data_IF_606063888290
#
_entry.id   IF_606063888290
#
_cell.length_a   1.000
_cell.length_b   1.000
_cell.length_c   1.000
_cell.angle_alpha   90.00
_cell.angle_beta   90.00
_cell.angle_gamma   90.00
#
_symmetry.space_group_name_H-M   'P 1'
#
loop_
_entity.id
_entity.type
_entity.pdbx_description
1 polymer ?
#
# COMPACT_ATOMS: atom_id res chain seq x y z
N UNK A 1 0.52 30.07 -23.84
CA UNK A 1 0.19 29.69 -22.94
C UNK A 1 -0.72 29.15 -22.34
N UNK A 2 -1.12 27.99 -22.14
CA UNK A 2 -2.12 27.31 -22.32
C UNK A 2 -3.36 27.44 -21.09
N UNK A 3 -2.53 27.36 -20.03
CA UNK A 3 -3.00 27.42 -18.48
C UNK A 3 -3.73 25.97 -18.36
N UNK A 4 -3.03 25.18 -18.71
CA UNK A 4 -3.61 23.69 -18.47
C UNK A 4 -2.41 23.02 -17.53
N UNK A 5 -3.00 22.41 -16.25
CA UNK A 5 -2.34 21.53 -15.83
C UNK A 5 -2.32 20.34 -16.04
N UNK A 6 -1.63 19.00 -15.79
CA UNK A 6 -1.67 17.58 -16.18
C UNK A 6 -1.05 16.98 -15.14
N UNK A 7 -1.78 16.04 -14.30
CA UNK A 7 -1.57 15.71 -12.88
C UNK A 7 -1.77 14.56 -12.91
N UNK A 8 -1.09 13.05 -12.36
CA UNK A 8 -1.66 11.38 -12.30
C UNK A 8 -1.53 11.55 -10.79
N UNK A 9 -2.38 10.48 -10.65
CA UNK A 9 -3.06 10.05 -9.00
C UNK A 9 -2.62 8.29 -9.14
N UNK A 10 -1.61 7.94 -8.30
CA UNK A 10 -1.09 6.70 -8.16
C UNK A 10 -1.69 5.86 -6.94
N UNK A 11 -2.61 5.55 -6.66
CA UNK A 11 -3.48 5.12 -5.61
C UNK A 11 -2.47 3.68 -5.29
N UNK A 12 -2.93 3.45 -3.85
CA UNK A 12 -2.72 2.27 -2.81
C UNK A 12 -3.95 0.92 -3.39
N UNK A 13 -3.96 0.67 -2.16
CA UNK A 13 -4.99 0.17 -2.58
C UNK A 13 -5.72 -0.05 -2.02
N UNK A 14 -7.16 0.63 -2.51
CA UNK A 14 -8.48 1.13 -2.19
C UNK A 14 -9.64 0.44 -2.13
N UNK A 15 -10.16 0.43 -0.88
CA UNK A 15 -11.06 -0.69 -0.54
C UNK A 15 -12.86 -0.61 -1.80
N UNK A 16 -13.01 -1.70 -2.18
CA UNK A 16 -14.52 -2.03 -2.49
C UNK A 16 -14.02 -0.89 -3.69
N UNK A 17 -12.83 -1.45 -4.36
CA UNK A 17 -12.90 -1.29 -6.09
C UNK A 17 -12.01 -2.30 -6.31
N UNK A 18 -11.87 -2.39 -7.85
CA UNK A 18 -11.07 -3.26 -8.17
C UNK A 18 -9.38 -3.87 -7.99
N UNK A 19 -8.96 -2.17 -7.66
CA UNK A 19 -7.78 -2.24 -6.81
C UNK A 19 -8.04 -2.71 -5.71
N UNK A 20 -8.52 -2.88 -4.95
CA UNK A 20 -8.96 -3.64 -3.26
C UNK A 20 -8.26 -5.08 -2.97
N UNK A 21 -8.01 -4.96 -1.82
CA UNK A 21 -7.76 -6.14 -1.37
C UNK A 21 -8.68 -7.22 -1.60
N UNK A 22 -9.67 -7.29 -2.07
CA UNK A 22 -10.34 -8.22 -3.04
C UNK A 22 -11.02 -8.12 -3.89
N UNK A 23 -10.43 -7.23 -4.69
CA UNK A 23 -10.51 -6.38 -6.23
C UNK A 23 -9.59 -7.46 -7.04
N UNK A 24 -9.83 -7.29 -8.53
CA UNK A 24 -9.17 -8.30 -9.60
C UNK A 24 -7.78 -7.82 -9.56
N UNK A 25 -7.53 -6.56 -8.65
CA UNK A 25 -5.45 -6.68 -9.17
C UNK A 25 -4.98 -7.54 -8.02
N UNK A 26 -5.51 -7.55 -6.86
CA UNK A 26 -4.44 -8.23 -5.36
C UNK A 26 -5.50 -9.52 -5.39
N UNK A 27 -6.57 -10.25 -5.97
CA UNK A 27 -6.92 -11.27 -5.70
C UNK A 27 -6.04 -12.25 -6.54
N UNK A 28 -5.44 -11.77 -8.00
CA UNK A 28 -4.62 -12.62 -8.67
C UNK A 28 -3.09 -12.45 -8.14
N UNK A 29 -2.69 -11.66 -7.46
CA UNK A 29 -1.25 -11.71 -7.07
C UNK A 29 -1.24 -12.93 -5.94
N UNK A 30 -2.71 -13.67 -5.35
CA UNK A 30 -2.16 -14.74 -4.41
C UNK A 30 -2.15 -14.12 -3.18
N UNK A 31 -2.13 -13.04 -2.74
CA UNK A 31 -2.34 -12.06 -1.48
C UNK A 31 -3.30 -12.01 -1.19
N UNK A 32 -3.53 -12.40 0.32
CA UNK A 32 -4.92 -12.61 1.05
C UNK A 32 -5.30 -10.96 1.42
N UNK A 33 -6.76 -10.57 1.79
CA UNK A 33 -6.83 -9.43 1.98
C UNK A 33 -5.85 -8.75 3.63
N UNK A 34 -5.80 -9.68 4.46
CA UNK A 34 -4.69 -9.55 5.55
C UNK A 34 -3.13 -8.86 5.11
N UNK A 35 -2.62 -9.82 3.78
CA UNK A 35 -1.49 -9.30 3.61
C UNK A 35 -1.30 -8.19 2.91
N UNK A 36 -1.98 -7.45 1.89
CA UNK A 36 -2.03 -6.58 1.38
C UNK A 36 -2.24 -5.33 2.75
N UNK A 37 -3.30 -5.20 3.44
CA UNK A 37 -2.93 -4.16 4.99
C UNK A 37 -1.83 -4.30 5.31
N UNK A 38 -1.06 -5.07 5.75
CA UNK A 38 0.31 -5.21 6.08
C UNK A 38 1.39 -4.91 5.51
N UNK A 39 1.18 -4.18 3.87
CA UNK A 39 1.88 -4.20 3.14
C UNK A 39 1.84 -2.30 3.03
N UNK A 40 0.92 -1.67 3.89
CA UNK A 40 0.21 -0.60 3.78
C UNK A 40 0.93 0.14 5.61
N UNK A 41 1.96 0.87 5.51
CA UNK A 41 2.33 1.61 7.13
C UNK A 41 1.45 2.09 7.37
N UNK A 42 0.44 3.22 6.67
CA UNK A 42 -0.81 3.98 7.24
C UNK A 42 -2.04 3.01 8.13
N UNK A 43 -1.65 1.77 8.00
CA UNK A 43 -2.47 0.69 8.95
C UNK A 43 -3.89 0.87 8.70
N UNK A 44 -4.11 1.04 7.25
CA UNK A 44 -5.73 1.37 6.79
C UNK A 44 -5.62 0.66 5.45
N UNK A 45 -6.90 0.05 4.81
CA UNK A 45 -7.10 0.70 2.96
C UNK A 45 -7.52 2.44 2.82
N UNK A 46 -7.04 3.21 1.75
CA UNK A 46 -7.69 3.87 0.95
C UNK A 46 -8.98 3.59 0.88
N UNK A 47 -10.05 4.81 0.57
CA UNK A 47 -11.26 4.89 0.22
C UNK A 47 -11.11 5.62 -0.85
N UNK A 48 -12.18 5.52 -1.62
CA UNK A 48 -12.54 6.15 -3.28
C UNK A 48 -12.84 7.48 -2.71
N UNK A 49 -12.97 7.97 -1.26
CA UNK A 49 -12.60 9.45 -0.87
C UNK A 49 -11.43 9.91 -0.87
N UNK A 50 -10.50 9.65 0.05
CA UNK A 50 -9.47 9.59 0.26
C UNK A 50 -8.68 9.94 -1.32
N UNK A 51 -9.14 9.40 -2.65
CA UNK A 51 -8.45 9.57 -4.24
C UNK A 51 -9.43 10.92 -4.49
N UNK A 52 -10.71 10.84 -4.49
CA UNK A 52 -11.35 11.91 -4.79
C UNK A 52 -11.35 13.23 -4.17
N UNK A 53 -10.76 13.46 -2.71
CA UNK A 53 -10.48 14.23 -1.89
C UNK A 53 -8.60 14.81 -2.83
N UNK A 54 -8.16 14.10 -2.78
CA UNK A 54 -7.15 14.68 -3.60
C UNK A 54 -7.42 14.81 -5.05
N UNK A 55 -8.26 14.62 -5.86
CA UNK A 55 -8.31 15.12 -7.11
C UNK A 55 -9.12 16.34 -7.35
N UNK A 56 -9.85 16.79 -5.73
CA UNK A 56 -10.62 18.10 -6.03
C UNK A 56 -9.42 19.14 -5.04
N UNK A 57 -8.72 18.79 -4.29
CA UNK A 57 -7.32 19.60 -3.94
C UNK A 57 -7.10 19.84 -5.20
N UNK A 58 -6.06 19.27 -5.75
CA UNK A 58 -5.81 19.00 -7.25
C UNK A 58 -6.20 20.14 -8.36
N UNK A 59 -7.34 19.82 -8.67
CA UNK A 59 -8.12 21.04 -9.35
C UNK A 59 -8.75 22.29 -8.84
N UNK A 60 -8.49 22.22 -7.09
CA UNK A 60 -8.60 23.70 -6.82
C UNK A 60 -7.64 24.49 -6.83
N UNK A 61 -8.01 26.14 -6.51
CA UNK A 61 -6.54 26.99 -6.17
C UNK A 61 -5.36 26.39 -5.89
N UNK A 62 -5.04 25.85 -4.09
CA UNK A 62 -4.32 25.01 -3.83
C UNK A 62 -3.66 24.11 -4.35
N UNK A 63 -3.98 23.53 -5.42
CA UNK A 63 -3.18 22.98 -6.63
C UNK A 63 -2.33 23.35 -7.66
N UNK A 64 -2.87 24.96 -7.89
CA UNK A 64 -2.66 25.95 -8.89
C UNK A 64 -0.67 25.68 -9.02
N UNK A 65 0.10 25.50 -8.76
CA UNK A 65 1.53 25.08 -8.60
C UNK A 65 1.98 23.49 -9.10
N UNK A 66 1.09 22.75 -9.24
CA UNK A 66 1.43 21.30 -9.05
C UNK A 66 0.84 20.97 -10.78
N UNK A 67 1.76 20.02 -11.45
CA UNK A 67 1.76 19.85 -12.85
C UNK A 67 2.57 18.97 -13.09
N UNK A 68 3.09 18.17 -14.20
CA UNK A 68 3.77 17.28 -14.38
C UNK A 68 4.13 16.15 -13.53
N UNK A 69 3.58 15.92 -12.65
CA UNK A 69 4.08 14.90 -11.51
C UNK A 69 2.90 13.84 -11.04
N UNK A 70 3.31 12.52 -10.92
CA UNK A 70 2.31 11.79 -10.01
C UNK A 70 2.22 11.64 -8.86
N UNK A 71 1.32 12.24 -8.16
CA UNK A 71 1.03 11.97 -6.75
C UNK A 71 0.27 10.50 -6.29
N UNK A 72 1.24 10.32 -5.68
CA UNK A 72 1.12 8.71 -4.87
C UNK A 72 -0.02 9.18 -3.68
N UNK A 73 -0.58 8.46 -3.58
CA UNK A 73 -2.10 8.24 -2.72
C UNK A 73 -2.16 6.83 -2.02
N UNK A 74 -1.57 6.56 -1.10
CA UNK A 74 -1.34 4.69 -0.56
C UNK A 74 -0.77 4.47 0.70
N UNK A 75 -0.86 5.33 1.50
CA UNK A 75 -0.69 5.08 2.88
C UNK A 75 0.65 4.33 3.19
N UNK A 76 1.61 5.26 2.04
CA UNK A 76 2.98 4.68 1.75
C UNK A 76 3.95 2.98 1.82
N UNK A 77 2.67 2.65 0.66
CA UNK A 77 2.43 1.04 0.04
C UNK A 77 4.06 1.08 -0.63
N UNK A 78 3.85 2.09 -1.61
CA UNK A 78 5.27 2.14 -2.69
C UNK A 78 6.34 2.43 -1.80
N UNK A 79 6.49 3.09 -1.18
CA UNK A 79 7.84 3.61 -0.54
C UNK A 79 8.34 2.16 0.51
N UNK A 80 7.03 1.55 0.99
CA UNK A 80 7.28 0.47 2.28
C UNK A 80 7.92 -0.58 1.79
N UNK A 81 7.48 -1.24 0.14
CA UNK A 81 7.77 -2.23 -0.50
C UNK A 81 9.03 -2.73 -0.22
N UNK A 82 10.33 -1.92 0.01
CA UNK A 82 11.28 -2.46 0.56
C UNK A 82 11.78 -2.73 1.85
N UNK A 83 11.07 -1.84 3.09
CA UNK A 83 10.56 -1.72 4.24
C UNK A 83 9.74 -2.82 4.93
N UNK A 84 8.89 -3.26 4.53
CA UNK A 84 7.56 -4.09 4.51
C UNK A 84 8.26 -5.40 4.32
N UNK A 85 9.14 -5.52 2.88
CA UNK A 85 9.96 -6.68 2.82
C UNK A 85 10.63 -7.45 3.60
N UNK A 86 11.29 -6.58 4.18
CA UNK A 86 12.24 -6.85 5.97
C UNK A 86 11.16 -7.22 6.77
N UNK A 87 10.53 -6.51 7.00
CA UNK A 87 9.73 -6.46 8.72
C UNK A 87 8.76 -7.54 8.55
N UNK A 88 8.20 -8.66 7.29
CA UNK A 88 7.41 -9.67 7.18
C UNK A 88 8.42 -10.91 7.36
N UNK A 89 9.25 -10.55 6.84
CA UNK A 89 10.69 -11.73 6.64
C UNK A 89 10.73 -11.87 8.64
N UNK A 90 11.04 -11.07 9.29
CA UNK A 90 11.35 -10.82 10.63
C UNK A 90 10.70 -11.52 11.36
N UNK A 91 9.61 -11.85 11.21
CA UNK A 91 8.42 -12.45 11.88
C UNK A 91 8.75 -14.02 11.50
N UNK A 92 8.51 -14.33 10.34
CA UNK A 92 9.00 -15.73 9.50
C UNK A 92 9.92 -16.16 10.28
N UNK A 93 11.21 -15.25 10.08
CA UNK A 93 12.35 -16.01 10.69
C UNK A 93 12.11 -16.39 12.12
N UNK A 94 11.76 -15.08 12.93
CA UNK A 94 11.56 -15.17 14.27
C UNK A 94 10.65 -16.73 14.48
N UNK A 95 9.25 -16.90 13.94
CA UNK A 95 8.72 -18.07 13.93
C UNK A 95 9.82 -19.46 13.66
N UNK A 96 9.81 -19.52 12.48
CA UNK A 96 11.28 -20.54 11.93
C UNK A 96 12.05 -21.10 13.14
N UNK A 97 12.54 -19.76 13.72
CA UNK A 97 14.32 -20.10 14.66
C UNK A 97 13.48 -21.14 16.01
N UNK A 98 12.07 -20.07 16.52
CA UNK A 98 11.52 -20.72 17.57
C UNK A 98 11.05 -22.04 17.04
N UNK A 99 10.33 -22.41 16.34
CA UNK A 99 10.22 -24.02 15.78
C UNK A 99 11.33 -25.00 15.76
N UNK A 100 13.13 -24.46 15.47
CA UNK A 100 13.92 -25.22 15.69
C UNK A 100 14.44 -24.98 17.24
N UNK A 101 14.35 -23.90 18.17
CA UNK A 101 14.59 -24.66 19.52
C UNK A 101 13.58 -25.54 19.90
N UNK A 102 12.71 -25.40 19.82
CA UNK A 102 11.31 -26.29 20.45
C UNK A 102 11.28 -28.02 20.13
N UNK A 103 11.96 -27.76 18.61
CA UNK A 103 12.52 -29.17 18.51
C UNK A 103 13.94 -29.86 18.92
N UNK A 104 14.52 -28.91 19.40
CA UNK A 104 16.06 -29.54 19.39
C UNK A 104 15.86 -30.20 21.32
N UNK A 105 14.83 -29.32 22.07
CA UNK A 105 14.05 -29.47 23.20
C UNK A 105 13.26 -30.78 23.56
N UNK A 106 12.57 -31.20 22.38
CA UNK A 106 11.92 -32.43 22.29
C UNK A 106 12.74 -33.83 21.98
N UNK A 107 14.66 -34.05 21.62
CA UNK A 107 14.71 -34.34 21.25
C UNK A 107 15.89 -34.97 21.88
N UNK A 108 16.42 -34.20 23.30
CA UNK A 108 16.92 -34.50 24.15
C UNK A 108 15.72 -35.20 25.67
#
# INVERSE_FOLDING_TARGET
DYGIRVVSIAPGPIADTEGGPTGRVFSQAGAGARDVRQTVPLGRFGTTDDIANTAIFLASPGGSFITGTNVVVDGMQWQAVGVSGMLMNKDRIRKAMQKQRDGHERGA
#
